data_IF_241185279232
#
_entry.id   IF_241185279232
#
_cell.length_a   1.000
_cell.length_b   1.000
_cell.length_c   1.000
_cell.angle_alpha   90.00
_cell.angle_beta   90.00
_cell.angle_gamma   90.00
#
_symmetry.space_group_name_H-M   'P 1'
#
loop_
_entity.id
_entity.type
_entity.pdbx_description
1 polymer ?
#
# COMPACT_ATOMS: atom_id res chain seq x y z
N UNK A 1 -49.43 5.63 -18.20
CA UNK A 1 -50.07 4.88 -17.94
C UNK A 1 -50.34 5.31 -16.07
N UNK A 2 -51.65 4.65 -15.63
CA UNK A 2 -52.07 4.56 -14.19
C UNK A 2 -51.51 3.38 -13.37
N UNK A 3 -51.60 3.65 -12.32
CA UNK A 3 -50.99 2.95 -11.45
C UNK A 3 -51.85 1.59 -11.40
N UNK A 4 -51.24 0.21 -11.47
CA UNK A 4 -51.92 -1.02 -11.16
C UNK A 4 -52.59 -1.25 -10.61
N UNK A 5 -52.31 -0.51 -8.75
CA UNK A 5 -52.50 -1.11 -7.73
C UNK A 5 -54.51 -0.63 -7.78
N UNK A 6 -55.22 -1.54 -7.25
CA UNK A 6 -56.67 -0.83 -6.98
C UNK A 6 -57.20 0.08 -6.18
N UNK A 7 -57.52 1.11 -6.63
CA UNK A 7 -57.92 2.69 -6.06
C UNK A 7 -57.00 3.35 -6.02
N UNK A 8 -55.73 2.78 -6.74
CA UNK A 8 -54.70 4.29 -6.84
C UNK A 8 -54.73 5.47 -8.44
N UNK A 9 -54.95 6.19 -7.96
CA UNK A 9 -55.19 7.43 -9.60
C UNK A 9 -53.86 8.18 -9.97
N UNK A 10 -52.87 7.50 -8.90
CA UNK A 10 -51.17 8.55 -9.59
C UNK A 10 -50.49 7.86 -10.78
N UNK A 11 -49.90 8.75 -10.99
CA UNK A 11 -48.84 7.78 -12.62
C UNK A 11 -48.46 7.00 -12.10
N UNK A 12 -48.18 5.78 -12.88
CA UNK A 12 -47.51 4.87 -12.73
C UNK A 12 -45.57 5.36 -13.58
N UNK A 13 -44.76 4.65 -13.43
CA UNK A 13 -43.91 4.17 -14.16
C UNK A 13 -43.78 3.20 -15.39
N UNK A 14 -42.63 3.14 -15.81
CA UNK A 14 -42.44 1.91 -17.20
C UNK A 14 -43.09 0.72 -16.67
N UNK A 15 -43.00 0.12 -15.44
CA UNK A 15 -43.58 -0.92 -14.74
C UNK A 15 -44.95 -1.34 -14.09
N UNK A 16 -45.20 -0.07 -13.91
CA UNK A 16 -46.73 0.02 -13.82
C UNK A 16 -47.10 0.31 -12.25
N UNK A 17 -46.12 0.47 -12.21
CA UNK A 17 -46.41 1.16 -10.12
C UNK A 17 -45.99 2.54 -9.71
N UNK A 18 -46.57 2.79 -9.09
CA UNK A 18 -46.49 4.83 -8.73
C UNK A 18 -45.45 4.42 -7.37
N UNK A 19 -44.45 5.56 -6.97
CA UNK A 19 -43.73 5.55 -5.86
C UNK A 19 -44.35 4.51 -5.30
N UNK A 20 -44.74 5.16 -4.53
CA UNK A 20 -46.00 4.59 -2.67
C UNK A 20 -46.24 2.89 -3.25
N UNK A 21 -46.70 2.58 -4.16
CA UNK A 21 -46.84 1.38 -4.71
C UNK A 21 -45.82 -0.02 -5.52
N UNK A 22 -44.85 0.85 -5.56
CA UNK A 22 -43.28 -0.14 -5.99
C UNK A 22 -42.97 -1.19 -4.92
N UNK A 23 -43.24 -2.48 -5.47
CA UNK A 23 -42.53 -3.51 -5.15
C UNK A 23 -41.36 -3.32 -4.00
N UNK A 24 -41.65 -3.32 -2.78
CA UNK A 24 -39.90 -3.22 -2.00
C UNK A 24 -39.49 -4.58 -2.42
N UNK A 25 -38.11 -4.20 -2.53
CA UNK A 25 -36.75 -5.49 -2.58
C UNK A 25 -37.22 -6.21 -1.42
N UNK A 26 -37.08 -7.82 -1.43
CA UNK A 26 -37.36 -8.79 -0.29
C UNK A 26 -36.46 -8.58 -0.04
N UNK A 27 -36.42 -8.37 1.20
CA UNK A 27 -35.20 -8.17 2.96
C UNK A 27 -33.82 -9.10 2.95
N UNK A 28 -34.39 -10.69 1.99
CA UNK A 28 -33.45 -11.47 2.20
C UNK A 28 -32.77 -11.54 0.74
N UNK A 29 -32.75 -10.50 -0.39
CA UNK A 29 -31.42 -10.58 -1.24
C UNK A 29 -30.43 -9.58 -0.71
N UNK A 30 -30.51 -8.82 0.48
CA UNK A 30 -29.30 -7.97 0.49
C UNK A 30 -28.61 -9.01 1.21
N UNK A 31 -28.95 -9.92 1.88
CA UNK A 31 -28.33 -10.81 3.09
C UNK A 31 -27.63 -11.80 2.54
N UNK A 32 -27.96 -12.28 1.15
CA UNK A 32 -27.31 -13.09 0.23
C UNK A 32 -26.30 -12.27 -0.28
N UNK A 33 -26.74 -11.40 -0.73
CA UNK A 33 -25.14 -10.29 -1.79
C UNK A 33 -24.26 -10.18 -0.90
N UNK A 34 -24.55 -9.60 0.87
CA UNK A 34 -23.66 -9.60 1.82
C UNK A 34 -22.55 -10.85 2.16
N UNK A 35 -23.66 -12.10 2.24
CA UNK A 35 -22.28 -13.61 2.61
C UNK A 35 -21.90 -13.56 1.28
N UNK A 36 -22.49 -13.09 -0.18
CA UNK A 36 -21.58 -13.76 -1.03
C UNK A 36 -20.03 -13.06 -0.97
N UNK A 37 -20.66 -11.52 -0.77
CA UNK A 37 -19.62 -10.52 -0.89
C UNK A 37 -18.23 -10.82 -0.08
N UNK A 38 -19.15 -11.64 1.37
CA UNK A 38 -18.12 -11.63 2.48
C UNK A 38 -17.30 -12.79 2.17
N UNK A 39 -17.77 -13.73 1.07
CA UNK A 39 -17.20 -15.12 1.32
C UNK A 39 -16.00 -14.87 -0.28
N UNK A 40 -16.22 -13.75 -1.45
CA UNK A 40 -15.65 -13.12 -2.15
C UNK A 40 -14.41 -13.13 -1.60
N UNK A 41 -14.50 -11.76 -0.63
CA UNK A 41 -13.42 -11.38 -0.19
C UNK A 41 -12.54 -12.43 1.38
N UNK A 42 -13.03 -13.14 1.65
CA UNK A 42 -12.33 -14.31 2.12
C UNK A 42 -11.62 -15.19 1.38
N UNK A 43 -12.09 -15.54 0.34
CA UNK A 43 -11.96 -16.17 -1.12
C UNK A 43 -9.93 -15.60 -1.36
N UNK A 44 -10.47 -13.90 -1.81
CA UNK A 44 -8.97 -12.90 -1.94
C UNK A 44 -8.11 -13.35 -0.79
N UNK A 45 -8.27 -13.10 0.30
CA UNK A 45 -7.67 -13.01 1.33
C UNK A 45 -6.59 -13.96 1.34
N UNK A 46 -7.47 -15.50 1.14
CA UNK A 46 -6.25 -16.66 1.41
C UNK A 46 -5.54 -17.42 -0.38
N UNK A 47 -5.85 -16.44 -1.26
CA UNK A 47 -4.77 -16.40 -2.18
C UNK A 47 -3.52 -15.37 -2.54
N UNK A 48 -3.76 -14.32 -0.99
CA UNK A 48 -2.66 -13.28 -1.08
C UNK A 48 -1.64 -13.75 -0.88
N UNK A 49 -0.35 -13.92 -2.07
CA UNK A 49 1.02 -14.69 -2.10
C UNK A 49 1.59 -13.90 -0.63
N UNK A 50 2.30 -14.94 0.50
CA UNK A 50 3.00 -14.51 1.66
C UNK A 50 4.13 -13.92 0.88
N UNK A 51 4.49 -12.64 1.24
CA UNK A 51 5.64 -11.89 0.71
C UNK A 51 7.04 -12.29 1.22
N UNK A 52 6.60 -12.71 2.22
CA UNK A 52 7.85 -12.40 3.24
C UNK A 52 8.34 -10.89 4.39
N UNK A 53 7.55 -10.10 3.83
CA UNK A 53 7.73 -9.20 4.47
C UNK A 53 7.46 -9.14 6.09
N UNK A 54 6.52 -9.77 6.70
CA UNK A 54 6.48 -9.62 7.86
C UNK A 54 7.36 -10.68 8.73
N UNK A 55 8.27 -11.22 8.35
CA UNK A 55 9.18 -12.29 9.08
C UNK A 55 10.66 -11.54 8.56
N UNK A 56 10.34 -10.54 7.93
CA UNK A 56 11.51 -9.36 8.06
C UNK A 56 11.34 -8.32 8.62
N UNK A 57 10.20 -7.81 8.78
CA UNK A 57 9.92 -6.80 10.10
C UNK A 57 9.88 -7.28 11.18
N UNK A 58 9.77 -8.52 11.76
CA UNK A 58 10.08 -9.22 13.20
C UNK A 58 11.43 -9.06 13.11
N UNK A 59 12.35 -9.07 12.70
CA UNK A 59 13.71 -9.47 12.44
C UNK A 59 13.81 -8.07 12.42
N UNK A 60 13.97 -6.66 12.16
CA UNK A 60 14.51 -5.75 12.01
C UNK A 60 13.82 -5.21 13.06
N UNK A 61 12.37 -5.56 13.60
CA UNK A 61 11.92 -4.91 15.01
C UNK A 61 12.57 -5.63 16.15
N UNK A 62 13.61 -6.83 16.32
CA UNK A 62 14.37 -7.30 17.01
C UNK A 62 16.34 -6.42 17.04
N UNK A 63 16.38 -6.49 16.10
CA UNK A 63 17.75 -5.75 16.20
C UNK A 63 17.73 -4.07 16.22
N UNK A 64 16.96 -3.70 15.80
CA UNK A 64 16.89 -2.28 15.71
C UNK A 64 16.17 -1.20 16.80
N UNK A 65 16.80 -0.53 17.06
CA UNK A 65 15.98 0.63 18.48
C UNK A 65 14.92 1.44 18.00
N UNK A 66 14.01 1.22 18.63
CA UNK A 66 12.30 1.77 18.03
C UNK A 66 12.65 3.09 17.82
N UNK A 67 13.43 3.93 17.26
CA UNK A 67 14.16 5.34 16.96
C UNK A 67 13.15 5.53 15.47
N UNK A 68 12.77 6.61 14.94
CA UNK A 68 12.36 7.46 14.13
C UNK A 68 13.73 7.42 13.31
N UNK A 69 13.93 6.76 12.01
CA UNK A 69 15.18 7.30 11.57
C UNK A 69 15.72 8.23 11.07
N UNK A 70 14.25 9.08 10.30
CA UNK A 70 14.50 10.62 10.05
C UNK A 70 14.76 11.82 11.10
N UNK A 71 13.62 11.23 12.26
CA UNK A 71 13.65 12.26 13.18
C UNK A 71 14.31 12.48 14.35
N UNK A 72 15.08 11.16 14.65
CA UNK A 72 15.64 10.46 16.02
C UNK A 72 14.46 10.82 17.14
N UNK A 73 13.23 10.37 17.05
CA UNK A 73 12.43 10.30 18.00
C UNK A 73 12.14 9.02 18.44
N UNK A 74 11.98 8.63 19.45
CA UNK A 74 11.42 7.28 19.86
C UNK A 74 9.93 6.82 19.27
N UNK A 75 9.90 5.58 18.94
CA UNK A 75 8.23 5.00 18.34
C UNK A 75 7.35 4.11 19.81
N UNK A 76 6.22 4.88 19.90
CA UNK A 76 6.05 4.11 21.51
C UNK A 76 5.32 2.65 21.25
N UNK A 77 5.01 2.59 20.01
CA UNK A 77 4.21 1.52 19.43
C UNK A 77 4.67 1.64 17.98
N UNK A 78 5.30 0.11 17.90
CA UNK A 78 6.13 -0.62 16.35
C UNK A 78 4.28 -1.39 15.76
N UNK A 79 4.15 -0.46 14.69
CA UNK A 79 3.18 -1.73 13.61
C UNK A 79 3.57 -1.54 12.43
N UNK A 80 3.00 -2.34 11.70
CA UNK A 80 3.45 -2.46 10.46
C UNK A 80 3.54 -0.88 9.02
N UNK A 81 2.81 0.20 9.87
CA UNK A 81 3.32 1.56 9.03
C UNK A 81 4.88 1.86 9.59
N UNK A 82 5.33 1.64 10.58
CA UNK A 82 6.55 2.20 10.69
C UNK A 82 8.20 1.68 10.43
N UNK A 83 7.48 0.32 9.24
CA UNK A 83 8.52 0.54 8.23
C UNK A 83 8.64 0.73 7.03
N UNK A 84 8.86 1.97 6.47
CA UNK A 84 9.05 2.48 5.51
C UNK A 84 9.99 1.97 4.26
N UNK A 85 9.92 1.66 2.89
CA UNK A 85 11.14 1.29 2.18
C UNK A 85 11.49 2.63 1.58
N UNK A 86 12.68 2.65 1.50
CA UNK A 86 13.46 4.17 1.06
C UNK A 86 13.32 3.64 -0.64
N UNK A 87 13.45 2.62 -1.36
CA UNK A 87 12.86 2.81 -2.61
C UNK A 87 11.78 1.50 -2.56
N UNK A 88 10.39 2.12 -2.83
CA UNK A 88 9.23 2.00 -3.00
C UNK A 88 9.06 0.53 -3.68
N UNK A 89 8.70 -0.36 -3.09
CA UNK A 89 8.03 -2.14 -3.38
C UNK A 89 7.72 -2.07 -4.64
N UNK A 90 6.68 -0.94 -5.16
CA UNK A 90 5.87 -0.76 -6.04
C UNK A 90 6.91 -0.37 -7.66
N UNK A 91 8.03 0.60 -7.38
CA UNK A 91 9.02 0.51 -8.37
C UNK A 91 10.03 -0.23 -8.27
N UNK A 92 10.21 -1.03 -7.63
CA UNK A 92 11.55 -2.14 -7.84
C UNK A 92 11.27 -2.73 -6.83
N UNK A 93 10.45 -4.44 -6.90
CA UNK A 93 9.65 -5.29 -6.16
C UNK A 93 11.08 -6.16 -6.17
N UNK A 94 12.27 -6.09 -6.06
CA UNK A 94 13.62 -6.64 -6.40
C UNK A 94 14.21 -6.51 -4.84
N UNK A 95 13.91 -5.02 -4.75
CA UNK A 95 13.94 -4.96 -3.50
C UNK A 95 13.29 -4.86 -2.00
N UNK A 96 12.34 -5.03 -2.32
CA UNK A 96 11.13 -5.37 -1.20
C UNK A 96 11.96 -5.90 0.00
N UNK A 97 12.97 -6.98 -0.21
CA UNK A 97 12.88 -8.06 0.95
C UNK A 97 14.54 -7.69 1.45
N UNK A 98 14.80 -6.57 0.78
CA UNK A 98 16.28 -5.83 1.14
C UNK A 98 16.58 -5.06 2.40
N UNK A 99 16.95 -5.92 3.40
CA UNK A 99 16.95 -4.82 4.88
C UNK A 99 17.60 -3.90 4.87
N UNK A 100 18.56 -3.30 3.98
CA UNK A 100 19.09 -1.89 4.16
C UNK A 100 18.02 -1.11 3.69
N UNK A 101 16.66 -1.67 2.74
CA UNK A 101 16.02 -0.91 2.15
C UNK A 101 14.49 -0.28 2.94
N UNK A 102 14.96 -0.70 4.42
CA UNK A 102 13.90 -0.35 4.96
C UNK A 102 14.07 0.01 6.40
N UNK A 103 13.73 1.12 6.65
CA UNK A 103 14.07 2.01 7.64
C UNK A 103 13.07 2.32 8.39
N UNK A 104 13.19 2.29 10.30
CA UNK A 104 12.34 2.31 10.82
C UNK A 104 11.74 4.33 10.99
N UNK A 105 10.30 4.72 10.66
CA UNK A 105 9.59 5.62 10.55
C UNK A 105 8.77 6.31 11.44
N UNK A 106 8.58 7.18 11.75
CA UNK A 106 6.99 7.40 12.19
C UNK A 106 5.91 7.64 11.01
N UNK A 107 4.76 7.27 11.18
CA UNK A 107 3.79 7.21 10.50
C UNK A 107 3.52 8.59 9.52
N UNK A 108 3.72 9.92 10.39
CA UNK A 108 3.45 10.69 9.48
C UNK A 108 4.83 11.11 8.69
N UNK A 109 5.96 10.36 8.70
CA UNK A 109 7.19 10.65 7.96
C UNK A 109 6.96 9.47 6.82
N UNK A 110 6.09 8.55 6.96
CA UNK A 110 6.13 7.44 6.31
C UNK A 110 5.15 8.15 5.30
N UNK A 111 3.68 8.56 5.64
CA UNK A 111 2.81 9.83 4.88
C UNK A 111 3.92 10.51 3.72
N UNK A 112 4.46 11.22 4.62
CA UNK A 112 5.00 12.64 3.55
C UNK A 112 5.99 11.57 2.60
N UNK A 113 6.51 10.71 2.90
CA UNK A 113 7.70 10.24 2.13
C UNK A 113 6.94 9.74 1.07
N UNK A 114 5.85 8.53 1.02
CA UNK A 114 5.34 8.04 -0.21
C UNK A 114 4.28 9.04 -0.79
N UNK A 115 3.74 10.24 -0.18
CA UNK A 115 2.18 10.81 -0.69
C UNK A 115 2.45 12.03 -0.70
N UNK A 116 3.02 13.02 0.25
CA UNK A 116 3.52 13.96 0.14
C UNK A 116 4.73 14.75 -0.31
N UNK A 117 4.78 15.91 0.35
CA UNK A 117 5.78 16.83 0.24
C UNK A 117 7.15 16.77 1.10
N UNK A 118 7.84 15.82 0.29
CA UNK A 118 9.14 15.47 1.06
C UNK A 118 10.02 16.86 1.12
N UNK A 119 9.89 17.62 0.53
CA UNK A 119 10.65 18.90 0.97
C UNK A 119 10.86 19.07 2.88
N UNK A 120 9.43 18.57 3.54
CA UNK A 120 8.82 19.01 4.36
C UNK A 120 9.73 18.07 5.54
N UNK A 121 10.91 17.04 4.62
CA UNK A 121 11.60 16.17 5.63
C UNK A 121 13.47 16.82 5.25
N UNK A 122 13.11 17.99 4.70
CA UNK A 122 14.77 18.07 4.44
C UNK A 122 15.84 18.49 5.56
N UNK A 123 14.83 19.18 6.56
CA UNK A 123 15.12 19.80 7.60
C UNK A 123 16.23 18.64 8.78
N UNK A 124 15.57 17.59 8.82
CA UNK A 124 16.51 16.37 9.23
C UNK A 124 17.38 16.09 8.55
N UNK A 125 18.49 15.31 9.63
CA UNK A 125 19.45 14.78 9.43
C UNK A 125 19.38 13.37 8.47
N UNK A 126 18.52 12.52 9.19
CA UNK A 126 18.35 11.62 8.95
C UNK A 126 17.46 11.09 7.39
N UNK A 127 16.99 11.99 7.07
CA UNK A 127 16.12 12.34 5.41
C UNK A 127 17.38 12.45 4.70
N UNK A 128 18.57 12.92 4.76
CA UNK A 128 19.98 13.55 3.74
C UNK A 128 20.24 11.62 3.97
N UNK A 129 20.78 11.29 5.14
CA UNK A 129 21.23 9.86 5.06
C UNK A 129 20.24 8.93 4.47
N UNK A 130 19.16 9.16 4.53
CA UNK A 130 18.16 7.93 3.72
C UNK A 130 18.01 8.06 2.51
N UNK A 131 18.17 9.00 1.62
CA UNK A 131 18.58 9.70 0.30
C UNK A 131 20.12 9.24 -0.04
N UNK A 132 21.03 9.14 0.78
CA UNK A 132 22.32 8.12 0.77
C UNK A 132 21.97 7.11 0.29
N UNK A 133 20.80 6.53 0.99
CA UNK A 133 20.64 4.84 1.49
C UNK A 133 19.79 4.67 -0.12
N UNK A 134 19.07 5.54 -0.62
CA UNK A 134 18.43 5.03 -1.84
C UNK A 134 19.52 5.45 -3.05
N UNK A 135 20.12 6.36 -3.15
CA UNK A 135 21.57 6.35 -3.98
C UNK A 135 22.45 5.22 -4.15
N UNK A 136 22.95 4.74 -2.90
CA UNK A 136 23.55 3.58 -2.94
C UNK A 136 22.79 2.29 -3.60
N UNK A 137 21.40 2.31 -3.00
CA UNK A 137 21.17 0.50 -3.56
C UNK A 137 20.64 0.53 -4.90
N UNK A 138 20.34 2.19 -5.80
CA UNK A 138 19.82 2.03 -6.96
C UNK A 138 20.87 1.89 -7.78
N UNK A 139 22.68 2.39 -7.37
CA UNK A 139 23.57 1.97 -7.83
C UNK A 139 23.72 0.33 -7.73
N UNK A 140 23.96 -0.23 -6.67
CA UNK A 140 24.12 -1.41 -7.11
C UNK A 140 23.52 -1.94 -7.52
N UNK A 141 21.79 -2.05 -7.73
CA UNK A 141 20.79 -2.66 -8.32
C UNK A 141 21.37 -2.90 -9.40
N UNK A 142 21.80 -1.34 -10.49
CA UNK A 142 21.78 -1.46 -11.51
C UNK A 142 23.08 -1.73 -12.19
N UNK A 143 24.52 -1.46 -10.95
CA UNK A 143 25.82 -2.44 -11.23
C UNK A 143 25.32 -3.72 -11.14
N UNK A 144 24.27 -4.70 -10.39
CA UNK A 144 24.52 -5.86 -10.42
C UNK A 144 23.94 -6.34 -12.10
N UNK A 145 22.91 -5.59 -12.45
CA UNK A 145 22.25 -6.16 -13.86
C UNK A 145 22.81 -5.88 -15.49
N UNK A 146 24.59 -5.21 -15.09
CA UNK A 146 25.20 -4.98 -16.02
C UNK A 146 25.86 -6.28 -16.30
N UNK A 147 25.88 -6.56 -17.59
CA UNK A 147 26.48 -7.42 -17.91
C UNK A 147 27.72 -7.62 -18.28
N UNK A 148 28.68 -8.28 -17.87
CA UNK A 148 30.24 -8.46 -17.60
C UNK A 148 30.67 -7.63 -18.31
N UNK A 149 30.43 -8.12 -19.78
CA UNK A 149 31.03 -7.16 -21.28
C UNK A 149 31.27 -5.65 -20.78
N UNK A 150 30.22 -4.89 -20.23
CA UNK A 150 30.08 -3.41 -20.13
C UNK A 150 31.12 -2.96 -19.23
N UNK A 151 31.02 -3.98 -18.14
CA UNK A 151 31.92 -3.84 -17.01
C UNK A 151 33.74 -3.38 -17.45
N UNK A 152 34.04 -4.30 -18.56
CA UNK A 152 35.76 -4.60 -18.85
C UNK A 152 36.13 -3.48 -19.60
N UNK A 153 34.93 -2.51 -20.85
CA UNK A 153 34.32 -1.91 -21.54
C UNK A 153 35.10 -0.22 -20.87
N UNK A 154 35.43 -0.20 -19.56
CA UNK A 154 35.30 1.55 -18.70
C UNK A 154 36.72 1.62 -18.08
N UNK A 155 37.43 -0.16 -18.32
CA UNK A 155 38.95 0.58 -17.57
C UNK A 155 40.39 0.46 -18.48
N UNK A 156 39.68 1.18 -19.91
CA UNK A 156 41.02 1.29 -20.58
C UNK A 156 40.61 2.88 -21.20
N UNK A 157 41.17 3.94 -20.45
CA UNK A 157 41.40 4.82 -20.96
C UNK A 157 41.80 5.96 -19.58
N UNK A 158 43.13 5.72 -19.71
CA UNK A 158 43.87 6.41 -19.16
C UNK A 158 45.03 6.84 -20.35
#
# INVERSE_FOLDING_TARGET
MKCTHPNCYRKANSKGFCPIHRPQPIKGDRTVKAVLTNLKKQAIQRKRKVTGEGELFKEIAQERPHICFVTGTPILHLTHWNFLHVISKGSNPALRLVKENIVLGQRWVHDIYDNGDRGKLEKYEGYHKMIEIHDRLIREYYDSKEPLIARQGRECTD
#
